data_IF_157157889144
#
_entry.id   IF_157157889144
#
_cell.length_a   1.000
_cell.length_b   1.000
_cell.length_c   1.000
_cell.angle_alpha   90.00
_cell.angle_beta   90.00
_cell.angle_gamma   90.00
#
_symmetry.space_group_name_H-M   'P 1'
#
loop_
_entity.id
_entity.type
_entity.pdbx_description
1 polymer ?
#
# COMPACT_ATOMS: atom_id res chain seq x y z
N UNK A 1 40.50 -17.71 17.47
CA UNK A 1 40.30 -18.15 18.77
C UNK A 1 38.99 -19.26 18.53
N UNK A 2 38.75 -20.31 18.26
CA UNK A 2 37.23 -20.91 18.41
C UNK A 2 37.15 -21.15 19.78
N UNK A 3 36.06 -20.93 20.24
CA UNK A 3 34.85 -21.22 21.38
C UNK A 3 33.81 -22.39 21.02
N UNK A 4 33.76 -22.96 22.32
CA UNK A 4 32.86 -24.12 22.08
C UNK A 4 31.36 -23.63 21.98
N UNK A 5 30.65 -23.78 21.04
CA UNK A 5 29.07 -23.12 21.10
C UNK A 5 28.50 -23.71 22.19
N UNK A 6 28.37 -24.74 22.92
CA UNK A 6 27.72 -25.59 23.80
C UNK A 6 28.22 -24.61 25.33
N UNK A 7 29.46 -24.92 25.58
CA UNK A 7 29.43 -24.33 26.76
C UNK A 7 30.72 -23.19 27.37
N UNK A 8 30.59 -22.23 25.92
CA UNK A 8 31.73 -21.11 25.85
C UNK A 8 33.12 -20.99 26.20
N UNK A 9 33.65 -21.82 26.69
CA UNK A 9 35.32 -22.02 26.80
C UNK A 9 36.00 -21.91 25.84
N UNK A 10 36.67 -21.31 25.90
CA UNK A 10 37.59 -20.95 24.63
C UNK A 10 38.76 -22.06 24.94
N UNK A 11 39.25 -22.48 23.49
CA UNK A 11 40.14 -23.87 23.03
C UNK A 11 41.11 -23.28 22.36
N UNK A 12 42.37 -24.02 22.50
CA UNK A 12 43.27 -23.77 21.68
C UNK A 12 43.21 -24.61 20.21
N UNK A 13 43.73 -23.23 19.27
CA UNK A 13 43.21 -23.48 18.17
C UNK A 13 43.61 -24.90 17.38
N UNK A 14 44.37 -25.93 17.78
CA UNK A 14 44.62 -27.34 17.30
C UNK A 14 43.48 -28.57 18.06
N UNK A 15 42.56 -27.94 18.90
CA UNK A 15 41.22 -28.88 19.30
C UNK A 15 40.28 -29.09 18.49
N UNK A 16 40.02 -29.97 18.44
CA UNK A 16 39.19 -31.21 17.42
C UNK A 16 37.86 -30.88 18.45
N UNK A 17 38.11 -31.45 19.46
CA UNK A 17 36.70 -31.59 20.27
C UNK A 17 36.72 -30.90 21.57
N UNK A 18 36.44 -30.63 22.42
CA UNK A 18 35.74 -29.85 23.75
C UNK A 18 36.03 -30.82 24.72
N UNK A 19 37.30 -31.04 25.35
CA UNK A 19 37.59 -31.53 26.60
C UNK A 19 36.57 -31.76 27.56
N UNK A 20 35.59 -30.46 27.78
CA UNK A 20 34.76 -30.64 28.69
C UNK A 20 33.44 -31.52 28.22
N UNK A 21 32.94 -30.92 27.22
CA UNK A 21 31.82 -31.90 26.57
C UNK A 21 31.65 -32.50 25.65
N UNK A 22 32.80 -32.69 25.30
CA UNK A 22 32.48 -33.81 24.08
C UNK A 22 32.38 -33.33 22.43
N UNK A 23 31.92 -31.97 22.61
CA UNK A 23 31.46 -31.53 21.49
C UNK A 23 32.36 -31.04 20.19
N UNK A 24 32.03 -31.51 18.97
CA UNK A 24 32.82 -31.20 17.95
C UNK A 24 33.50 -29.91 17.80
N UNK A 25 34.64 -29.17 17.48
CA UNK A 25 34.69 -27.50 16.99
C UNK A 25 34.62 -26.97 15.82
N UNK A 26 33.08 -26.99 15.36
CA UNK A 26 32.80 -26.30 14.36
C UNK A 26 33.48 -25.23 14.26
N UNK A 27 35.01 -25.17 13.42
CA UNK A 27 35.64 -23.63 12.97
C UNK A 27 34.57 -22.99 11.84
N UNK A 28 33.96 -22.10 12.57
CA UNK A 28 32.99 -21.01 11.19
C UNK A 28 34.84 -20.72 10.56
N UNK A 29 34.63 -21.28 9.34
CA UNK A 29 35.49 -20.51 8.52
C UNK A 29 34.01 -19.13 8.51
N UNK A 30 35.25 -18.36 8.07
CA UNK A 30 34.31 -17.32 7.73
C UNK A 30 34.00 -16.88 6.06
N UNK A 31 33.16 -17.72 5.62
CA UNK A 31 32.35 -17.33 4.77
C UNK A 31 32.33 -15.84 4.87
N UNK A 32 31.90 -14.89 4.13
CA UNK A 32 31.42 -13.48 4.14
C UNK A 32 29.78 -13.56 4.65
N UNK A 33 29.41 -14.62 5.28
CA UNK A 33 27.35 -14.52 5.50
C UNK A 33 27.35 -13.50 6.49
N UNK A 34 26.95 -12.46 5.74
CA UNK A 34 26.33 -11.34 6.45
C UNK A 34 25.51 -11.78 7.41
N UNK A 35 25.49 -11.67 8.81
CA UNK A 35 24.78 -12.08 9.75
C UNK A 35 22.94 -11.58 9.71
N UNK A 36 22.40 -10.61 8.76
CA UNK A 36 21.37 -10.26 8.24
C UNK A 36 21.48 -10.21 6.84
N UNK A 37 20.29 -10.96 6.11
CA UNK A 37 20.36 -11.26 4.46
C UNK A 37 20.30 -9.36 4.12
N UNK A 38 21.19 -9.24 2.82
CA UNK A 38 20.92 -8.12 2.55
C UNK A 38 19.59 -7.86 2.08
N UNK A 39 19.06 -8.45 1.68
CA UNK A 39 17.77 -8.70 0.96
C UNK A 39 16.72 -8.36 1.87
N UNK A 40 16.43 -7.51 2.37
CA UNK A 40 14.81 -7.28 3.32
C UNK A 40 13.96 -8.06 1.97
N UNK A 41 13.44 -9.17 2.41
CA UNK A 41 12.32 -10.04 2.32
C UNK A 41 10.75 -8.60 1.89
N UNK A 42 10.66 -8.41 0.69
CA UNK A 42 10.00 -7.42 0.68
C UNK A 42 8.53 -8.08 0.61
N UNK A 43 7.62 -7.40 1.60
CA UNK A 43 5.99 -7.74 1.76
C UNK A 43 5.63 -7.37 0.60
N UNK A 44 5.34 -8.31 -0.38
CA UNK A 44 4.70 -8.08 -2.21
C UNK A 44 4.06 -6.58 -1.21
N UNK A 45 4.66 -5.19 -2.79
CA UNK A 45 3.56 -4.38 -2.51
C UNK A 45 2.33 -4.53 -3.12
N UNK A 46 1.58 -4.39 -2.39
CA UNK A 46 0.10 -5.14 -2.67
C UNK A 46 -0.33 -3.54 -3.86
N UNK A 47 -0.34 -4.19 -4.98
CA UNK A 47 -0.23 -3.02 -6.42
C UNK A 47 -1.43 -2.13 -5.92
N UNK A 48 -1.36 -1.20 -5.58
CA UNK A 48 -2.01 0.34 -4.97
C UNK A 48 -2.95 0.54 -6.38
N UNK A 49 -2.61 0.37 -7.66
CA UNK A 49 -3.22 0.22 -9.07
C UNK A 49 -4.87 -0.76 -8.93
N UNK A 50 -4.52 -1.91 -8.59
CA UNK A 50 -5.28 -2.65 -8.15
C UNK A 50 -6.32 -2.60 -7.39
N UNK A 51 -5.96 -2.34 -6.20
CA UNK A 51 -7.23 -1.56 -5.15
C UNK A 51 -7.35 -0.40 -5.56
N UNK A 52 -6.89 0.73 -6.16
CA UNK A 52 -7.71 1.84 -6.40
C UNK A 52 -8.78 1.01 -7.88
N UNK A 53 -8.38 0.44 -8.74
CA UNK A 53 -9.26 -0.29 -9.80
C UNK A 53 -10.26 -0.47 -9.32
N UNK A 54 -10.48 -1.74 -8.17
CA UNK A 54 -11.39 -2.45 -7.11
C UNK A 54 -12.34 -1.22 -6.88
N UNK A 55 -11.90 0.13 -6.04
CA UNK A 55 -12.67 1.08 -5.65
C UNK A 55 -13.13 1.96 -6.22
N UNK A 56 -12.90 1.91 -7.89
CA UNK A 56 -13.75 2.86 -8.74
C UNK A 56 -14.76 2.09 -9.14
N UNK A 57 -14.83 1.06 -9.36
CA UNK A 57 -15.77 -0.22 -9.93
C UNK A 57 -16.88 -0.05 -8.69
N UNK A 58 -16.51 -0.35 -7.63
CA UNK A 58 -17.25 -0.05 -6.38
C UNK A 58 -18.15 1.18 -6.33
N UNK A 59 -17.38 2.11 -6.55
CA UNK A 59 -18.22 3.57 -6.93
C UNK A 59 -18.99 3.92 -8.14
N UNK A 60 -18.74 3.04 -8.97
CA UNK A 60 -19.38 3.71 -10.51
C UNK A 60 -20.91 3.10 -10.30
N UNK A 61 -20.73 1.56 -9.40
CA UNK A 61 -22.04 0.74 -9.28
C UNK A 61 -23.38 2.09 -9.51
N UNK A 62 -23.33 2.37 -7.92
CA UNK A 62 -24.36 3.07 -7.48
C UNK A 62 -24.75 4.41 -8.78
N UNK A 63 -23.30 5.54 -9.33
CA UNK A 63 -23.84 6.27 -10.56
C UNK A 63 -24.41 5.66 -11.54
N UNK A 64 -23.86 4.96 -11.95
CA UNK A 64 -25.07 3.70 -13.00
C UNK A 64 -26.34 3.80 -12.48
N UNK A 65 -26.60 3.13 -11.51
CA UNK A 65 -27.86 3.00 -10.53
C UNK A 65 -28.71 4.58 -10.81
N UNK A 66 -28.27 5.55 -10.29
CA UNK A 66 -28.81 6.52 -10.31
C UNK A 66 -28.85 7.21 -11.83
N UNK A 67 -28.53 7.07 -12.68
CA UNK A 67 -27.99 7.32 -13.95
C UNK A 67 -29.44 7.21 -14.39
N UNK A 68 -29.53 5.86 -14.57
CA UNK A 68 -30.30 5.06 -15.42
C UNK A 68 -31.82 5.03 -14.84
N UNK A 69 -31.98 5.35 -13.13
CA UNK A 69 -33.34 5.62 -12.57
C UNK A 69 -33.80 7.11 -13.04
N UNK A 70 -32.84 8.30 -13.18
CA UNK A 70 -33.22 9.44 -13.72
C UNK A 70 -33.69 9.98 -14.61
N UNK A 71 -33.04 8.65 -15.97
CA UNK A 71 -33.40 8.49 -17.16
C UNK A 71 -34.88 8.11 -17.73
N UNK A 72 -35.28 7.20 -16.85
CA UNK A 72 -36.23 6.69 -16.39
C UNK A 72 -37.39 7.54 -16.44
N UNK A 73 -37.56 8.59 -14.98
CA UNK A 73 -38.40 9.14 -14.52
C UNK A 73 -38.14 10.90 -14.83
N UNK A 74 -37.68 11.33 -16.02
CA UNK A 74 -38.22 12.46 -16.92
C UNK A 74 -38.79 13.77 -15.59
N UNK A 75 -38.10 14.98 -15.18
CA UNK A 75 -38.05 15.88 -15.47
C UNK A 75 -38.85 16.60 -14.37
N UNK A 76 -37.66 16.93 -13.07
CA UNK A 76 -38.04 17.83 -11.85
C UNK A 76 -36.51 18.10 -10.93
N UNK A 77 -36.07 16.91 -10.45
CA UNK A 77 -34.76 17.28 -9.77
C UNK A 77 -34.20 16.31 -10.23
N UNK A 78 -32.63 16.69 -10.83
CA UNK A 78 -31.61 16.00 -10.91
C UNK A 78 -31.46 15.34 -9.69
N UNK A 79 -31.57 14.47 -9.10
CA UNK A 79 -31.37 13.42 -7.80
C UNK A 79 -29.94 13.28 -8.10
N UNK A 80 -29.56 12.39 -9.36
CA UNK A 80 -28.05 12.39 -10.11
C UNK A 80 -26.89 13.31 -10.20
N UNK A 81 -27.25 14.49 -9.64
CA UNK A 81 -26.11 15.71 -9.65
C UNK A 81 -25.38 15.34 -7.97
N UNK A 82 -26.36 14.89 -7.27
CA UNK A 82 -25.84 14.67 -6.24
C UNK A 82 -25.20 13.77 -5.53
N UNK A 83 -25.18 12.49 -6.34
CA UNK A 83 -24.68 11.10 -6.54
C UNK A 83 -23.25 11.37 -7.18
N UNK A 84 -23.61 11.88 -8.35
CA UNK A 84 -22.02 11.82 -8.97
C UNK A 84 -21.44 12.84 -8.83
N UNK A 85 -21.79 14.07 -7.92
CA UNK A 85 -20.93 15.07 -7.54
C UNK A 85 -20.44 14.79 -6.41
N UNK A 86 -21.10 14.40 -5.38
CA UNK A 86 -20.21 13.60 -4.06
C UNK A 86 -18.86 12.21 -4.29
N UNK A 87 -20.01 11.04 -5.36
CA UNK A 87 -19.44 10.55 -5.94
C UNK A 87 -17.40 11.09 -6.36
N UNK A 88 -17.90 12.27 -7.09
CA UNK A 88 -16.54 12.26 -7.63
C UNK A 88 -15.82 13.28 -7.14
N UNK A 89 -15.89 13.92 -5.58
CA UNK A 89 -15.52 14.24 -4.35
C UNK A 89 -14.49 12.90 -3.74
N UNK A 90 -15.52 12.09 -3.60
CA UNK A 90 -15.04 10.96 -3.00
C UNK A 90 -13.48 10.55 -3.51
N UNK A 91 -13.73 10.31 -4.96
CA UNK A 91 -12.95 9.77 -6.34
C UNK A 91 -11.67 10.36 -6.07
N UNK A 92 -11.70 11.92 -5.98
CA UNK A 92 -10.65 12.28 -5.52
C UNK A 92 -9.67 12.66 -4.85
N UNK A 93 -10.26 12.21 -3.52
CA UNK A 93 -9.69 12.26 -2.54
C UNK A 93 -9.24 11.46 -1.59
N UNK A 94 -9.68 9.41 -2.24
CA UNK A 94 -9.10 8.68 -2.18
C UNK A 94 -8.47 8.14 -2.91
N UNK A 95 -9.11 8.19 -4.47
CA UNK A 95 -8.50 6.93 -5.30
C UNK A 95 -7.20 7.59 -6.24
N UNK A 96 -7.44 9.43 -6.77
CA UNK A 96 -6.63 9.86 -7.31
C UNK A 96 -5.38 9.90 -6.46
N UNK A 97 -4.70 10.28 -5.44
CA UNK A 97 -3.66 9.98 -4.62
C UNK A 97 -3.19 8.63 -5.15
N UNK A 98 -3.42 7.66 -4.86
CA UNK A 98 -2.89 6.02 -5.07
C UNK A 98 -2.74 5.82 -6.12
N UNK A 99 -3.23 7.12 -7.34
CA UNK A 99 -2.49 6.70 -8.86
C UNK A 99 -1.80 7.24 -8.74
N UNK A 100 -1.01 8.60 -8.04
CA UNK A 100 -0.40 9.30 -8.53
C UNK A 100 0.89 8.78 -8.08
N UNK A 101 1.68 8.10 -8.73
CA UNK A 101 3.08 7.92 -8.20
C UNK A 101 4.15 8.54 -8.35
N UNK A 102 3.96 10.70 -7.63
CA UNK A 102 4.83 11.47 -7.86
C UNK A 102 3.74 12.38 -7.25
N UNK A 103 4.72 12.60 -6.30
CA UNK A 103 4.77 13.76 -5.07
C UNK A 103 4.56 15.15 -5.99
N UNK A 104 3.30 15.58 -6.49
CA UNK A 104 2.96 16.57 -6.80
C UNK A 104 1.90 17.16 -6.01
N UNK A 105 1.73 17.31 -4.52
CA UNK A 105 1.05 17.83 -3.94
C UNK A 105 0.05 18.60 -3.78
N UNK A 106 0.44 19.88 -4.56
CA UNK A 106 -0.12 21.18 -5.46
C UNK A 106 -1.06 20.53 -6.15
N UNK A 107 -0.78 19.99 -7.74
CA UNK A 107 -1.75 19.67 -8.08
C UNK A 107 -2.98 18.98 -7.77
N UNK A 108 -2.36 17.78 -6.74
CA UNK A 108 -3.53 16.98 -6.06
C UNK A 108 -4.62 18.16 -5.05
N UNK A 109 -4.38 18.74 -4.28
CA UNK A 109 -4.84 19.76 -3.58
C UNK A 109 -5.97 20.35 -4.45
N UNK A 110 -5.33 21.34 -5.53
CA UNK A 110 -6.20 21.72 -6.73
C UNK A 110 -7.08 20.94 -7.32
N UNK A 111 -6.97 20.01 -7.67
CA UNK A 111 -7.84 19.28 -8.53
C UNK A 111 -9.04 18.83 -7.41
N UNK A 112 -8.23 18.49 -6.07
CA UNK A 112 -9.62 18.26 -4.72
C UNK A 112 -10.63 19.55 -5.19
N UNK A 113 -9.98 21.06 -4.61
CA UNK A 113 -10.86 22.05 -4.78
C UNK A 113 -11.70 22.16 -6.20
N UNK A 114 -11.05 21.97 -7.01
CA UNK A 114 -11.45 22.04 -8.40
C UNK A 114 -13.10 20.86 -8.49
N UNK A 115 -12.67 20.00 -7.96
CA UNK A 115 -14.22 18.81 -7.88
C UNK A 115 -15.08 19.50 -6.82
N UNK A 116 -14.57 20.32 -5.88
CA UNK A 116 -15.63 20.52 -4.93
C UNK A 116 -16.20 22.27 -5.22
N UNK A 117 -15.37 22.49 -6.20
CA UNK A 117 -16.27 23.69 -6.82
C UNK A 117 -17.76 23.30 -7.59
N UNK A 118 -17.23 22.52 -8.98
CA UNK A 118 -17.81 21.53 -9.54
C UNK A 118 -19.25 20.86 -9.08
N UNK A 119 -18.65 20.51 -7.96
CA UNK A 119 -20.05 19.82 -6.88
C UNK A 119 -21.01 20.59 -6.17
N UNK A 120 -20.27 21.86 -6.00
CA UNK A 120 -21.00 23.19 -5.88
C UNK A 120 -21.97 23.50 -6.76
N UNK A 121 -21.56 23.78 -8.05
CA UNK A 121 -22.10 24.21 -9.14
C UNK A 121 -23.04 23.58 -9.38
N UNK A 122 -22.85 22.17 -9.45
CA UNK A 122 -23.69 21.24 -9.78
C UNK A 122 -24.94 21.87 -8.36
N UNK A 123 -25.06 21.71 -7.17
CA UNK A 123 -26.13 21.72 -6.86
C UNK A 123 -26.66 23.11 -6.77
N UNK A 124 -25.72 24.01 -7.54
CA UNK A 124 -26.64 25.49 -7.46
C UNK A 124 -27.68 25.65 -8.83
N UNK A 125 -27.47 24.38 -9.69
CA UNK A 125 -28.03 24.23 -10.95
C UNK A 125 -28.86 23.17 -10.64
N UNK A 126 -28.92 22.20 -9.36
CA UNK A 126 -30.16 21.33 -9.44
C UNK A 126 -31.41 21.75 -8.84
#
# INVERSE_FOLDING_TARGET
>A
MPYCVKCGVELDNSANKCVLCGTEVVLSCQEDITPYPKEKAEVSQLNSKFIASMLTIMLAIPNVACFVINMIYFAGVYWMYYVFGGSLVVWMIFIFPMLLKKKRPILHVFMIFLSATLYILLISIA
#
